data_IF_274273942396
#
_entry.id   IF_274273942396
#
_cell.length_a   1.000
_cell.length_b   1.000
_cell.length_c   1.000
_cell.angle_alpha   90.00
_cell.angle_beta   90.00
_cell.angle_gamma   90.00
#
_symmetry.space_group_name_H-M   'P 1'
#
loop_
_entity.id
_entity.type
_entity.pdbx_description
1 polymer ?
#
# COMPACT_ATOMS: atom_id res chain seq x y z
N UNK A 1 13.66 5.30 -27.54
CA UNK A 1 13.00 3.60 -27.07
C UNK A 1 14.60 3.31 -26.80
N UNK A 2 15.85 2.89 -27.15
CA UNK A 2 16.70 2.25 -26.99
C UNK A 2 17.45 3.04 -25.69
N UNK A 3 17.33 4.47 -25.41
CA UNK A 3 18.14 4.93 -24.64
C UNK A 3 17.51 4.98 -23.01
N UNK A 4 16.31 4.42 -23.26
CA UNK A 4 15.05 4.52 -21.81
C UNK A 4 15.38 2.67 -22.14
N UNK A 5 15.51 2.17 -22.85
CA UNK A 5 15.72 0.76 -22.61
C UNK A 5 16.76 0.10 -21.72
N UNK A 6 17.78 0.72 -21.86
CA UNK A 6 18.97 0.68 -21.26
C UNK A 6 19.40 1.38 -20.09
N UNK A 7 18.40 2.16 -19.87
CA UNK A 7 17.86 2.71 -18.46
C UNK A 7 17.21 1.82 -17.47
N UNK A 8 16.06 1.02 -18.15
CA UNK A 8 15.91 0.29 -17.37
C UNK A 8 16.28 -0.98 -17.21
N UNK A 9 16.48 -1.71 -18.39
CA UNK A 9 17.62 -3.09 -17.93
C UNK A 9 18.61 -2.97 -17.01
N UNK A 10 19.83 -1.37 -16.53
CA UNK A 10 20.47 -1.58 -15.69
C UNK A 10 19.45 -1.15 -14.11
N UNK A 11 18.14 -1.14 -14.12
CA UNK A 11 17.45 -0.81 -12.80
C UNK A 11 17.27 -2.29 -12.39
N UNK A 12 17.01 -3.45 -12.97
CA UNK A 12 16.05 -4.61 -12.39
C UNK A 12 17.51 -6.16 -11.94
N UNK A 13 18.69 -5.60 -12.14
CA UNK A 13 19.39 -6.82 -11.46
C UNK A 13 20.06 -6.18 -10.33
N UNK A 14 20.33 -6.60 -8.92
CA UNK A 14 20.82 -6.30 -7.86
C UNK A 14 22.01 -7.58 -8.00
N UNK A 15 22.61 -7.14 -8.85
CA UNK A 15 24.37 -7.77 -9.41
C UNK A 15 25.08 -7.75 -7.86
N UNK A 16 26.03 -8.67 -6.86
CA UNK A 16 26.96 -8.38 -6.11
C UNK A 16 27.52 -7.27 -6.45
N UNK A 17 27.71 -7.19 -7.94
CA UNK A 17 28.49 -5.80 -8.31
C UNK A 17 27.85 -4.28 -8.44
N UNK A 18 26.96 -4.52 -8.44
CA UNK A 18 26.56 -3.43 -8.57
C UNK A 18 27.19 -2.27 -7.48
N UNK A 19 27.76 -1.36 -8.69
CA UNK A 19 28.68 -0.60 -8.45
C UNK A 19 27.94 0.87 -7.48
N UNK A 20 27.45 0.61 -7.23
CA UNK A 20 26.58 1.91 -6.23
C UNK A 20 26.07 1.16 -5.10
N UNK A 21 26.55 0.34 -4.27
CA UNK A 21 26.21 -0.42 -3.23
C UNK A 21 27.84 -0.89 -2.44
N UNK A 22 27.77 -0.48 -1.52
CA UNK A 22 29.04 -0.64 -0.95
C UNK A 22 29.31 -2.54 -0.04
N UNK A 23 30.34 -2.64 -0.05
CA UNK A 23 30.40 -4.19 1.09
C UNK A 23 30.83 -3.64 2.17
N UNK A 24 30.49 -4.93 3.03
CA UNK A 24 30.36 -4.61 4.66
C UNK A 24 32.08 -4.42 4.88
N UNK A 25 32.81 -5.00 4.72
CA UNK A 25 34.25 -4.30 5.02
C UNK A 25 34.65 -2.75 4.65
N UNK A 26 33.79 -2.58 3.65
CA UNK A 26 34.55 -1.08 2.99
C UNK A 26 33.76 0.03 4.27
N UNK A 27 32.65 -0.60 4.71
CA UNK A 27 31.48 0.06 5.38
C UNK A 27 31.84 0.36 6.67
N UNK A 28 32.70 -0.97 7.63
CA UNK A 28 33.48 -1.27 8.47
C UNK A 28 34.24 -0.45 9.09
N UNK A 29 35.47 -0.16 7.78
CA UNK A 29 36.68 0.60 8.12
C UNK A 29 36.22 2.07 8.15
N UNK A 30 35.05 2.32 6.97
CA UNK A 30 34.86 4.09 7.12
C UNK A 30 34.25 4.24 8.10
N UNK A 31 33.36 3.67 8.98
CA UNK A 31 32.50 4.14 9.97
C UNK A 31 33.33 4.15 10.88
N UNK A 32 34.64 2.71 11.18
CA UNK A 32 35.20 3.09 12.18
C UNK A 32 36.05 4.00 12.07
N UNK A 33 37.08 4.77 11.09
CA UNK A 33 37.51 5.83 11.07
C UNK A 33 36.39 7.31 11.18
N UNK A 34 35.49 7.35 11.15
CA UNK A 34 34.28 8.71 11.15
C UNK A 34 33.85 9.16 12.34
N UNK A 35 33.44 7.36 13.40
CA UNK A 35 33.57 7.44 14.86
C UNK A 35 34.75 8.37 15.32
N UNK A 36 35.54 8.01 14.97
CA UNK A 36 37.40 8.63 15.66
C UNK A 36 37.41 10.07 15.36
N UNK A 37 36.99 10.41 14.35
CA UNK A 37 37.64 11.87 13.93
C UNK A 37 36.26 12.85 13.52
N UNK A 38 35.05 12.35 13.85
CA UNK A 38 33.74 12.95 13.39
C UNK A 38 32.78 12.44 13.64
N UNK A 39 32.23 12.08 15.39
CA UNK A 39 30.82 11.65 15.30
C UNK A 39 29.60 11.72 15.32
N UNK A 40 29.35 13.39 14.58
CA UNK A 40 28.58 13.96 14.12
C UNK A 40 27.77 13.01 12.63
N UNK A 41 29.11 13.31 11.99
CA UNK A 41 29.66 12.69 10.67
C UNK A 41 29.29 11.15 10.36
N UNK A 42 30.22 10.91 11.63
CA UNK A 42 29.68 9.02 12.01
C UNK A 42 27.99 9.00 11.93
N UNK A 43 27.03 9.20 12.86
CA UNK A 43 25.58 9.20 13.00
C UNK A 43 24.90 9.48 11.58
N UNK A 44 25.62 10.44 10.88
CA UNK A 44 24.87 10.73 9.43
C UNK A 44 24.82 9.87 8.79
N UNK A 45 26.25 9.40 8.54
CA UNK A 45 26.70 8.02 7.25
C UNK A 45 25.32 6.88 7.80
N UNK A 46 25.91 6.76 9.36
CA UNK A 46 25.35 5.32 9.74
C UNK A 46 23.34 5.31 9.33
N UNK A 47 23.11 6.67 9.82
CA UNK A 47 21.81 6.95 9.54
C UNK A 47 21.19 6.64 7.83
N UNK A 48 22.46 7.21 7.09
CA UNK A 48 22.29 6.75 5.30
C UNK A 48 22.20 5.42 4.97
N UNK A 49 22.88 4.85 5.52
CA UNK A 49 23.24 2.86 5.54
C UNK A 49 21.31 2.12 5.42
N UNK A 50 21.39 2.96 7.34
CA UNK A 50 20.48 2.06 8.13
C UNK A 50 18.99 2.56 7.32
N UNK A 51 18.93 3.34 6.76
CA UNK A 51 17.47 3.89 6.63
C UNK A 51 17.14 4.37 4.90
N UNK A 52 18.27 4.17 4.42
CA UNK A 52 18.53 4.45 2.76
C UNK A 52 17.84 5.60 2.45
N UNK A 53 17.58 6.90 3.28
CA UNK A 53 17.24 8.47 3.16
C UNK A 53 18.20 9.23 2.11
N UNK A 54 17.55 10.10 1.90
CA UNK A 54 18.38 10.62 0.28
C UNK A 54 19.66 11.89 1.11
N UNK A 55 20.95 11.73 0.90
CA UNK A 55 21.34 12.77 1.75
C UNK A 55 20.84 14.41 1.89
N UNK A 56 20.33 14.66 0.73
CA UNK A 56 20.12 16.07 0.70
C UNK A 56 18.98 16.26 2.26
N UNK A 57 17.65 15.04 1.51
CA UNK A 57 16.80 15.68 3.20
C UNK A 57 17.24 15.24 4.31
N UNK A 58 17.96 13.83 4.52
CA UNK A 58 18.75 13.74 5.88
C UNK A 58 19.63 15.05 6.23
N UNK A 59 20.62 15.74 5.68
CA UNK A 59 20.89 17.27 5.65
C UNK A 59 19.90 18.68 6.34
N UNK A 60 18.86 18.50 5.84
CA UNK A 60 17.77 19.32 5.97
C UNK A 60 17.40 19.37 7.39
N UNK A 61 17.09 17.99 7.76
CA UNK A 61 16.22 17.99 9.28
C UNK A 61 17.12 18.48 9.88
N UNK A 62 15.88 18.47 11.05
CA UNK A 62 15.53 19.90 11.87
C UNK A 62 14.86 18.98 13.51
N UNK A 63 15.56 19.80 14.62
CA UNK A 63 15.24 18.90 15.79
C UNK A 63 13.93 19.92 15.94
N UNK A 64 13.08 19.32 16.68
CA UNK A 64 11.83 19.76 17.22
C UNK A 64 11.02 19.16 18.22
N UNK A 65 10.59 19.96 19.39
CA UNK A 65 10.16 18.95 20.58
C UNK A 65 8.48 18.48 20.31
N UNK A 66 7.94 19.43 19.08
CA UNK A 66 6.15 19.15 18.48
C UNK A 66 6.24 19.31 17.12
N UNK A 67 5.40 18.42 16.69
CA UNK A 67 5.06 17.87 15.27
C UNK A 67 5.04 19.85 14.41
N UNK A 68 5.18 20.33 13.60
CA UNK A 68 5.27 21.04 13.15
C UNK A 68 4.82 21.43 11.36
N UNK A 69 3.56 21.92 11.03
CA UNK A 69 2.95 21.72 9.52
C UNK A 69 4.27 22.11 7.98
N UNK A 70 5.41 22.88 8.93
CA UNK A 70 5.67 23.14 7.82
C UNK A 70 7.03 22.37 7.25
N UNK A 71 7.53 21.60 7.73
CA UNK A 71 9.04 20.42 8.13
C UNK A 71 8.50 19.41 7.10
N UNK A 72 9.20 18.90 6.30
CA UNK A 72 9.06 17.89 5.69
C UNK A 72 10.06 16.59 6.12
N UNK A 73 10.95 16.59 7.38
CA UNK A 73 11.45 15.82 7.99
C UNK A 73 11.81 16.30 9.28
N UNK A 74 11.80 15.64 10.58
CA UNK A 74 12.43 16.29 11.56
C UNK A 74 12.77 14.99 12.65
N UNK A 75 13.73 15.50 13.82
CA UNK A 75 13.94 14.63 14.83
C UNK A 75 13.42 15.12 15.54
N UNK A 76 12.47 14.12 15.95
CA UNK A 76 11.27 13.85 17.79
C UNK A 76 12.01 13.39 18.75
N UNK A 77 12.55 14.73 19.51
CA UNK A 77 13.84 14.17 21.23
C UNK A 77 12.93 13.89 22.07
N UNK A 78 11.76 13.69 22.01
CA UNK A 78 10.73 13.79 23.23
C UNK A 78 10.67 12.11 23.15
N UNK A 79 10.99 11.62 22.11
CA UNK A 79 10.63 10.06 21.22
C UNK A 79 11.39 9.20 20.98
N UNK A 80 12.82 10.22 20.57
CA UNK A 80 13.86 9.63 19.95
C UNK A 80 13.70 9.38 18.27
N UNK A 81 12.33 9.50 17.81
CA UNK A 81 12.11 9.43 16.34
C UNK A 81 12.65 10.15 15.14
N UNK A 82 12.95 9.38 14.27
CA UNK A 82 13.28 10.53 13.01
C UNK A 82 11.53 10.91 12.54
N UNK A 83 10.84 11.72 11.88
CA UNK A 83 10.20 12.00 11.44
C UNK A 83 9.72 12.65 9.95
N UNK A 84 9.09 11.95 9.08
CA UNK A 84 9.29 12.33 7.63
C UNK A 84 8.26 12.05 6.69
N UNK A 85 7.88 12.96 5.96
CA UNK A 85 6.93 12.77 5.01
C UNK A 85 7.26 11.58 3.98
N UNK A 86 6.25 10.77 3.44
CA UNK A 86 6.78 9.40 2.45
C UNK A 86 6.36 10.11 0.91
N UNK A 87 7.73 10.34 -0.13
CA UNK A 87 7.00 10.75 -0.90
C UNK A 87 6.77 10.03 -2.15
N UNK A 88 5.70 9.92 -3.26
CA UNK A 88 5.67 9.35 -4.09
C UNK A 88 4.48 8.16 -3.68
N UNK A 89 4.34 7.77 -2.70
CA UNK A 89 3.83 6.90 -2.08
C UNK A 89 2.40 6.85 -1.84
N UNK A 90 1.14 7.05 -1.35
CA UNK A 90 -0.15 6.96 -0.52
C UNK A 90 -0.93 7.68 -1.83
N UNK A 91 -2.01 7.46 -1.87
CA UNK A 91 -3.22 8.33 -2.33
C UNK A 91 -3.12 9.02 -1.23
N UNK A 92 -3.10 10.12 -0.82
CA UNK A 92 -3.69 11.22 0.09
C UNK A 92 -4.24 12.34 -0.42
N UNK A 93 -5.59 12.34 0.45
CA UNK A 93 -6.08 13.51 0.10
C UNK A 93 -6.35 14.59 0.93
N UNK A 94 -6.27 14.14 2.36
CA UNK A 94 -5.81 15.31 3.23
C UNK A 94 -3.81 15.43 3.24
N UNK A 95 -3.28 16.16 2.96
CA UNK A 95 -2.07 16.80 3.31
C UNK A 95 -1.41 16.65 4.85
N UNK A 96 -2.64 16.57 5.44
CA UNK A 96 -1.78 16.74 7.20
C UNK A 96 -2.63 15.39 7.60
N UNK A 97 -2.86 14.50 7.44
CA UNK A 97 -3.02 13.10 7.78
C UNK A 97 -1.62 12.27 7.79
N UNK A 98 -1.74 11.81 9.20
CA UNK A 98 -0.55 10.89 10.17
C UNK A 98 -0.21 9.88 8.87
N UNK A 99 -1.28 9.44 8.30
CA UNK A 99 -0.89 8.23 7.12
C UNK A 99 0.29 8.41 6.21
N UNK A 100 0.74 9.81 6.13
CA UNK A 100 1.74 10.16 4.92
C UNK A 100 2.76 10.31 5.47
N UNK A 101 2.91 10.19 6.59
CA UNK A 101 4.41 10.18 7.60
C UNK A 101 4.70 9.09 8.47
N UNK A 102 6.07 8.98 8.31
CA UNK A 102 6.81 7.37 8.39
C UNK A 102 7.42 8.42 9.85
N UNK A 103 7.14 7.67 11.07
CA UNK A 103 7.93 7.48 12.42
C UNK A 103 9.10 6.78 12.36
N UNK A 104 10.06 6.61 12.47
CA UNK A 104 10.92 5.71 12.77
C UNK A 104 11.93 5.82 13.86
N UNK A 105 11.73 4.93 14.70
CA UNK A 105 12.52 5.11 15.84
C UNK A 105 14.07 4.56 15.77
N UNK A 106 14.76 5.52 16.48
CA UNK A 106 16.13 5.11 16.27
C UNK A 106 16.82 4.84 17.34
N UNK A 107 17.62 4.36 17.44
CA UNK A 107 18.76 4.29 18.89
C UNK A 107 19.51 5.27 19.78
N UNK A 108 19.02 5.23 20.94
CA UNK A 108 18.81 6.74 21.50
C UNK A 108 20.48 7.01 21.46
N UNK A 109 21.21 6.16 21.08
CA UNK A 109 23.35 6.76 21.02
C UNK A 109 23.38 7.77 19.87
N UNK A 110 22.33 7.15 18.74
CA UNK A 110 22.49 8.30 17.81
C UNK A 110 21.63 9.67 17.81
N UNK A 111 20.65 9.90 19.20
CA UNK A 111 20.32 11.25 19.06
C UNK A 111 21.10 11.75 20.22
N UNK A 112 21.61 11.65 20.85
CA UNK A 112 22.51 12.59 22.05
C UNK A 112 23.34 13.13 21.73
N UNK A 113 24.06 12.73 20.62
CA UNK A 113 25.13 13.36 19.35
C UNK A 113 24.42 14.75 18.76
N UNK A 114 22.83 14.98 18.45
CA UNK A 114 22.36 16.21 17.96
C UNK A 114 22.57 17.21 18.83
N UNK A 115 23.11 18.42 18.64
CA UNK A 115 23.34 19.35 19.47
C UNK A 115 21.41 20.32 19.31
N UNK A 116 21.48 21.07 20.41
CA UNK A 116 20.48 21.96 20.74
C UNK A 116 19.75 23.17 19.38
N UNK A 117 20.72 23.61 18.91
CA UNK A 117 21.18 24.83 17.78
C UNK A 117 21.13 24.34 16.72
N UNK A 118 20.68 24.72 15.27
CA UNK A 118 21.09 24.63 14.34
C UNK A 118 20.72 22.69 13.69
N UNK A 119 20.52 22.75 12.08
CA UNK A 119 20.09 21.11 11.86
C UNK A 119 21.45 20.64 11.81
N UNK A 120 21.59 19.46 12.60
CA UNK A 120 22.92 18.64 13.23
C UNK A 120 23.71 17.86 12.05
N UNK A 121 22.72 17.71 10.94
CA UNK A 121 23.99 17.60 9.94
C UNK A 121 23.67 18.29 8.42
N UNK A 122 24.08 19.64 9.23
CA UNK A 122 24.31 21.05 8.08
C UNK A 122 25.98 20.65 7.32
N UNK A 123 25.29 20.76 5.77
CA UNK A 123 27.00 20.40 5.10
C UNK A 123 27.25 19.23 5.61
N UNK A 124 26.94 18.32 5.68
CA UNK A 124 27.27 16.93 6.14
C UNK A 124 27.54 16.33 4.98
N UNK A 125 27.03 16.55 3.74
CA UNK A 125 27.41 15.81 2.71
C UNK A 125 28.82 16.31 2.00
N UNK A 126 28.98 17.64 2.06
CA UNK A 126 30.54 17.47 1.55
C UNK A 126 31.43 17.74 2.70
N UNK A 127 31.41 17.67 3.60
CA UNK A 127 31.77 16.89 4.49
C UNK A 127 32.12 15.24 4.47
N UNK A 128 31.46 14.70 4.27
CA UNK A 128 31.48 12.91 4.28
C UNK A 128 31.63 12.88 2.88
N UNK A 129 31.49 13.48 2.02
CA UNK A 129 32.36 12.85 0.50
C UNK A 129 33.34 13.34 0.24
N UNK A 130 34.20 14.45 1.43
CA UNK A 130 35.69 14.88 1.35
C UNK A 130 36.46 13.95 1.98
N UNK A 131 35.73 13.21 3.12
CA UNK A 131 36.22 12.05 4.00
C UNK A 131 36.22 10.75 3.26
N UNK A 132 35.44 10.76 2.62
CA UNK A 132 35.38 9.32 1.33
C UNK A 132 36.23 9.17 0.54
N UNK A 133 36.17 10.68 -0.12
CA UNK A 133 37.64 10.58 -1.10
C UNK A 133 38.85 10.54 0.00
N UNK A 134 39.34 10.48 1.09
CA UNK A 134 40.40 10.63 1.61
C UNK A 134 40.37 9.22 2.02
N UNK A 135 39.68 8.60 2.35
CA UNK A 135 39.20 7.86 2.43
C UNK A 135 39.68 6.57 1.25
N UNK A 136 39.25 6.52 0.36
CA UNK A 136 39.60 6.23 -1.44
C UNK A 136 40.86 6.07 -2.03
N UNK A 137 42.09 7.04 -1.12
CA UNK A 137 43.20 7.22 -1.93
C UNK A 137 43.97 5.95 -0.38
N UNK A 138 43.68 5.50 0.10
CA UNK A 138 44.31 4.86 1.15
C UNK A 138 43.64 3.06 1.20
N UNK A 139 42.15 3.18 0.50
CA UNK A 139 41.55 2.42 0.58
C UNK A 139 41.19 1.97 -1.22
N UNK A 140 41.47 1.01 -1.79
CA UNK A 140 41.03 0.29 -3.07
C UNK A 140 39.46 0.15 -2.98
N UNK A 141 38.54 0.22 -3.90
CA UNK A 141 37.50 -0.31 -4.41
C UNK A 141 36.60 1.12 -4.21
N UNK A 142 35.34 0.84 -4.25
CA UNK A 142 34.10 1.62 -4.26
C UNK A 142 34.12 3.07 -3.35
N UNK A 143 34.01 3.82 -3.70
CA UNK A 143 34.54 5.47 -2.47
C UNK A 143 33.08 5.12 -1.91
N UNK A 144 32.83 5.56 -0.41
CA UNK A 144 32.02 5.53 0.30
C UNK A 144 31.11 6.83 0.12
N UNK A 145 30.53 7.20 -1.39
CA UNK A 145 29.95 8.20 -0.66
C UNK A 145 28.55 8.67 -0.37
N UNK A 146 28.15 9.40 -0.17
CA UNK A 146 26.57 9.72 0.71
C UNK A 146 25.87 8.99 -0.15
N UNK A 147 25.61 8.91 -1.60
CA UNK A 147 24.61 8.43 -2.23
C UNK A 147 24.76 7.52 -2.30
N UNK A 148 26.57 6.02 -2.49
CA UNK A 148 26.49 4.95 -2.09
C UNK A 148 25.84 4.62 -0.68
N UNK A 149 26.26 5.17 0.05
CA UNK A 149 26.09 4.71 1.49
C UNK A 149 24.65 4.28 1.95
N UNK A 150 23.50 5.28 1.37
CA UNK A 150 22.42 5.52 1.15
C UNK A 150 21.70 4.42 -0.05
N UNK A 151 22.52 4.44 -1.30
CA UNK A 151 22.01 3.31 -1.72
C UNK A 151 22.57 1.85 -1.37
N UNK A 152 23.05 1.43 -0.62
CA UNK A 152 23.51 -0.21 0.08
C UNK A 152 22.38 -0.06 1.14
N UNK A 153 21.67 0.56 1.67
CA UNK A 153 20.41 0.50 2.47
C UNK A 153 19.82 -0.59 2.13
N UNK A 154 19.29 -0.77 0.56
CA UNK A 154 18.46 -1.85 -0.26
C UNK A 154 19.39 -3.54 0.04
N UNK A 155 20.08 -3.18 -0.35
CA UNK A 155 21.23 -4.27 -0.36
C UNK A 155 21.45 -5.26 0.93
N UNK A 156 20.90 -4.16 2.05
CA UNK A 156 21.31 -4.41 3.55
C UNK A 156 20.03 -4.69 4.46
N UNK A 157 19.56 -4.37 3.78
CA UNK A 157 18.24 -4.36 4.45
C UNK A 157 16.72 -4.90 3.64
N UNK A 158 16.63 -4.69 2.58
CA UNK A 158 15.43 -5.04 1.65
C UNK A 158 15.66 -6.52 1.09
N UNK A 159 15.53 -7.40 2.05
CA UNK A 159 15.35 -8.93 2.33
C UNK A 159 14.29 -9.27 2.37
N UNK A 160 14.11 -10.97 1.84
CA UNK A 160 13.36 -11.62 1.75
C UNK A 160 12.84 -11.69 3.30
N UNK A 161 13.82 -11.72 4.31
CA UNK A 161 13.59 -12.12 5.81
C UNK A 161 13.25 -10.95 6.27
N UNK A 162 13.87 -9.70 6.03
CA UNK A 162 13.26 -8.78 6.92
C UNK A 162 12.21 -7.60 6.27
N UNK A 163 12.39 -6.69 5.71
CA UNK A 163 11.48 -5.80 4.95
C UNK A 163 11.76 -6.22 3.36
N UNK A 164 10.54 -6.48 2.93
CA UNK A 164 10.08 -6.30 1.74
C UNK A 164 10.56 -4.79 0.84
N UNK A 165 10.55 -4.78 -0.45
CA UNK A 165 11.07 -3.36 -1.17
C UNK A 165 10.65 -2.34 -0.66
N UNK A 166 9.07 -2.30 -0.51
CA UNK A 166 8.11 -1.70 -0.95
C UNK A 166 7.98 -0.96 0.98
N UNK A 167 8.60 -1.93 1.97
CA UNK A 167 8.61 -1.38 3.42
C UNK A 167 10.25 -0.37 3.52
N UNK A 168 10.99 -1.34 2.48
CA UNK A 168 12.63 -0.84 2.57
C UNK A 168 11.90 1.29 2.12
N UNK A 169 11.64 0.87 0.95
CA UNK A 169 11.02 2.31 0.48
C UNK A 169 10.22 3.65 0.86
N UNK A 170 9.37 2.73 1.73
CA UNK A 170 9.00 3.49 2.98
C UNK A 170 9.63 4.07 4.23
N UNK A 171 10.70 3.36 4.31
CA UNK A 171 11.56 3.32 5.17
C UNK A 171 12.34 4.62 4.87
N UNK A 172 12.77 4.39 3.44
CA UNK A 172 14.45 5.76 2.98
C UNK A 172 12.84 7.25 2.34
N UNK A 173 11.71 6.42 2.75
CA UNK A 173 10.54 8.06 2.59
C UNK A 173 10.95 8.82 1.30
N UNK A 174 10.88 7.87 0.29
CA UNK A 174 10.69 8.30 -1.19
C UNK A 174 10.77 6.58 -2.08
N UNK A 175 9.40 6.30 -2.70
CA UNK A 175 8.99 5.68 -3.15
C UNK A 175 9.61 5.73 -4.21
N UNK A 176 10.11 4.52 -5.31
CA UNK A 176 10.46 4.57 -6.62
C UNK A 176 9.50 4.18 -7.22
N UNK A 177 9.98 4.74 -8.68
CA UNK A 177 8.90 4.61 -9.74
C UNK A 177 8.37 3.33 -10.40
N UNK A 178 9.07 1.91 -9.59
CA UNK A 178 8.51 1.04 -9.99
C UNK A 178 7.78 0.14 -8.84
N UNK A 179 7.63 0.84 -7.94
CA UNK A 179 6.76 0.70 -6.84
C UNK A 179 5.77 1.30 -6.53
N UNK A 180 5.50 2.29 -7.20
CA UNK A 180 4.59 3.77 -7.34
C UNK A 180 3.17 3.37 -7.30
N UNK A 181 2.74 2.34 -8.01
CA UNK A 181 1.46 1.59 -8.40
C UNK A 181 1.43 1.03 -7.11
N UNK A 182 1.81 0.20 -6.28
CA UNK A 182 1.77 -0.49 -5.31
C UNK A 182 1.33 0.13 -3.87
N UNK A 183 2.46 1.28 -4.03
CA UNK A 183 1.86 2.24 -2.97
C UNK A 183 1.27 2.79 -2.73
N UNK A 184 0.42 3.39 -3.94
CA UNK A 184 -0.74 4.45 -3.86
C UNK A 184 -1.98 3.08 -3.16
N UNK A 185 -2.19 1.92 -3.10
CA UNK A 185 -2.64 0.85 -2.45
C UNK A 185 -2.88 0.65 -1.08
N UNK A 186 -1.49 0.46 -0.81
CA UNK A 186 -0.88 -0.28 0.23
C UNK A 186 -1.28 0.74 1.50
N UNK A 187 -1.74 -0.28 2.92
CA UNK A 187 -0.88 0.42 3.79
C UNK A 187 -0.56 -0.43 4.76
N UNK A 188 0.69 0.00 5.34
CA UNK A 188 1.71 -0.44 6.16
C UNK A 188 1.61 -0.12 7.93
N UNK A 189 1.89 -1.23 8.45
CA UNK A 189 1.41 -0.97 10.09
C UNK A 189 2.95 -0.57 10.40
N UNK A 190 2.92 0.60 11.53
CA UNK A 190 4.24 1.57 11.43
C UNK A 190 4.94 0.94 12.77
N UNK A 191 4.27 0.24 13.60
CA UNK A 191 4.39 -0.36 14.71
C UNK A 191 5.42 -1.64 14.34
N UNK A 192 4.80 -2.51 13.21
CA UNK A 192 5.24 -3.60 12.42
C UNK A 192 6.75 -3.36 11.59
N UNK A 193 6.70 -2.37 10.69
CA UNK A 193 7.86 -1.90 10.34
C UNK A 193 9.06 -1.30 11.02
N UNK A 194 8.84 -1.01 12.20
CA UNK A 194 9.54 -0.73 13.17
C UNK A 194 10.58 -1.54 13.98
N UNK A 195 9.67 -2.95 14.35
CA UNK A 195 10.65 -4.04 14.56
C UNK A 195 11.00 -4.78 13.55
N UNK A 196 10.77 -4.70 12.38
CA UNK A 196 11.57 -5.12 11.35
C UNK A 196 12.97 -4.97 11.10
N UNK A 197 12.65 -3.61 11.29
CA UNK A 197 14.05 -2.29 10.88
C UNK A 197 14.86 -2.67 12.35
N UNK A 198 14.64 -2.64 13.60
CA UNK A 198 15.26 -3.55 14.52
C UNK A 198 16.03 -4.54 14.23
N UNK A 199 14.86 -5.59 14.06
CA UNK A 199 15.54 -6.99 13.70
C UNK A 199 16.67 -6.94 12.52
N UNK A 200 16.51 -5.98 11.39
CA UNK A 200 17.35 -5.99 10.26
C UNK A 200 18.74 -5.20 10.83
N UNK A 201 18.57 -4.14 11.54
CA UNK A 201 19.57 -3.10 12.03
C UNK A 201 20.26 -4.19 13.31
N UNK A 202 20.09 -4.82 13.95
CA UNK A 202 20.50 -5.93 15.05
C UNK A 202 21.60 -6.59 14.27
N UNK A 203 21.06 -7.27 13.19
CA UNK A 203 21.29 -8.19 12.25
C UNK A 203 23.03 -7.54 11.75
N UNK A 204 22.22 -6.25 11.06
CA UNK A 204 23.67 -5.61 10.86
C UNK A 204 24.65 -5.28 11.01
N UNK A 205 24.67 -4.90 12.56
CA UNK A 205 24.92 -5.05 13.97
C UNK A 205 25.89 -5.84 14.14
N UNK A 206 25.99 -7.31 14.15
CA UNK A 206 26.21 -8.30 14.70
C UNK A 206 27.07 -8.69 13.22
N UNK A 207 26.49 -8.53 11.66
CA UNK A 207 27.30 -8.84 10.56
C UNK A 207 28.69 -7.87 10.66
N UNK A 208 28.49 -6.75 10.40
CA UNK A 208 29.40 -5.60 10.66
C UNK A 208 30.90 -5.78 11.78
N UNK A 209 30.15 -5.83 13.00
CA UNK A 209 30.96 -6.73 14.08
C UNK A 209 31.98 -7.78 14.24
N UNK A 210 31.41 -8.51 13.55
CA UNK A 210 31.82 -9.71 13.20
C UNK A 210 32.95 -9.98 12.42
N UNK A 211 33.25 -8.67 11.10
CA UNK A 211 34.53 -9.01 9.89
C UNK A 211 35.61 -8.26 11.18
N UNK A 212 36.44 -9.44 10.81
CA UNK A 212 37.74 -9.40 11.35
C UNK A 212 38.49 -7.78 11.12
N UNK A 213 38.20 -7.15 9.88
CA UNK A 213 38.98 -6.05 9.69
C UNK A 213 37.52 -4.25 10.61
N UNK A 214 36.93 -4.63 11.54
CA UNK A 214 36.23 -3.80 12.18
C UNK A 214 36.78 -3.16 13.27
N UNK A 215 37.24 -2.26 12.75
CA UNK A 215 38.03 -1.39 14.51
C UNK A 215 36.85 -1.80 15.78
N UNK A 216 38.04 -2.03 16.86
CA UNK A 216 37.27 -2.45 18.14
C UNK A 216 36.47 -0.96 18.85
N UNK A 217 36.66 0.33 18.47
CA UNK A 217 36.07 1.38 18.70
C UNK A 217 34.49 1.67 17.96
N UNK A 218 34.63 1.16 17.09
CA UNK A 218 33.38 0.54 16.06
C UNK A 218 32.20 -0.43 16.67
N UNK A 219 33.09 -1.47 17.41
CA UNK A 219 32.42 -2.96 17.82
C UNK A 219 32.12 -2.57 19.33
N UNK A 220 32.99 -1.33 19.78
CA UNK A 220 32.33 -0.83 21.53
C UNK A 220 30.93 0.12 21.20
N UNK A 221 31.11 0.89 20.40
CA UNK A 221 30.04 1.88 20.35
C UNK A 221 29.23 0.72 20.23
N UNK A 222 28.71 0.03 19.03
CA UNK A 222 27.73 -0.81 18.65
C UNK A 222 27.19 -1.76 19.56
N UNK A 223 28.18 -2.67 20.48
CA UNK A 223 27.83 -3.19 21.25
C UNK A 223 26.67 -2.50 22.49
N UNK A 224 26.77 -1.54 22.72
CA UNK A 224 25.58 -0.54 23.26
C UNK A 224 24.69 0.20 22.40
N UNK A 225 23.76 -0.62 21.62
CA UNK A 225 22.77 -0.37 21.01
C UNK A 225 21.13 -0.46 21.68
N UNK A 226 20.57 0.64 22.15
CA UNK A 226 19.17 0.21 22.40
C UNK A 226 18.32 0.95 21.60
N UNK A 227 17.57 0.30 21.23
CA UNK A 227 15.81 1.18 20.58
C UNK A 227 14.72 1.21 21.94
N UNK A 228 14.22 3.00 21.52
CA UNK A 228 12.92 3.06 23.01
C UNK A 228 12.28 1.44 22.98
N UNK A 229 11.67 1.27 24.16
CA UNK A 229 10.55 0.19 24.05
C UNK A 229 9.31 0.49 23.60
N UNK A 230 9.04 1.78 23.47
CA UNK A 230 8.38 2.30 23.19
C UNK A 230 8.27 2.38 21.42
N UNK A 231 6.98 1.82 20.84
CA UNK A 231 7.44 2.14 19.22
C UNK A 231 6.40 3.29 18.45
N UNK A 232 7.09 3.68 17.64
CA UNK A 232 5.58 4.64 17.09
C UNK A 232 4.36 3.23 16.41
N UNK A 233 3.21 3.49 16.64
CA UNK A 233 1.85 2.98 16.57
C UNK A 233 1.38 3.79 15.25
N UNK A 234 0.28 3.23 14.55
CA UNK A 234 -0.38 3.64 13.54
C UNK A 234 -0.25 2.69 12.19
N UNK A 235 -0.59 3.68 11.42
CA UNK A 235 -0.70 3.55 9.64
C UNK A 235 0.42 4.41 8.99
N UNK A 236 1.36 3.90 7.98
CA UNK A 236 1.52 4.65 6.82
C UNK A 236 1.38 3.98 5.52
N UNK A 237 0.82 4.85 4.46
CA UNK A 237 0.35 4.65 2.96
C UNK A 237 -1.18 5.21 2.73
N UNK A 238 -1.75 4.24 1.96
CA UNK A 238 -3.04 4.94 1.84
C UNK A 238 -4.01 5.19 2.70
N UNK A 239 -5.09 6.49 2.31
CA UNK A 239 -5.72 6.57 3.20
C UNK A 239 -6.88 6.26 2.79
N UNK A 240 -7.52 5.36 1.33
CA UNK A 240 -8.54 4.36 1.31
C UNK A 240 -8.56 3.14 2.00
N UNK A 241 -7.43 2.40 2.33
CA UNK A 241 -7.15 1.20 2.76
C UNK A 241 -7.89 1.15 4.11
N UNK A 242 -9.24 1.25 4.69
CA UNK A 242 -9.81 1.18 5.77
C UNK A 242 -9.58 -0.72 6.10
N UNK A 243 -9.48 -0.53 7.52
CA UNK A 243 -9.43 -1.84 7.82
C UNK A 243 -10.61 -2.95 7.62
N UNK A 244 -10.59 -4.47 6.98
CA UNK A 244 -11.84 -5.14 6.72
C UNK A 244 -13.25 -5.18 7.53
N UNK A 245 -12.32 -5.33 9.41
CA UNK A 245 -13.53 -5.29 10.01
C UNK A 245 -14.42 -3.91 10.03
N UNK A 246 -14.54 -2.83 9.19
CA UNK A 246 -14.95 -1.98 8.74
C UNK A 246 -16.54 -1.84 8.33
N UNK A 247 -16.00 -3.23 7.09
CA UNK A 247 -17.38 -3.38 6.51
C UNK A 247 -18.71 -4.42 7.09
N UNK A 248 -17.99 -5.17 8.36
CA UNK A 248 -18.90 -5.95 8.44
C UNK A 248 -20.14 -5.27 9.44
N UNK A 249 -20.16 -4.13 9.73
CA UNK A 249 -21.62 -3.75 10.21
C UNK A 249 -22.45 -3.32 9.09
N UNK A 250 -21.70 -2.96 7.89
CA UNK A 250 -22.69 -2.54 6.49
C UNK A 250 -23.26 -3.88 6.11
N UNK A 251 -22.54 -5.25 6.24
CA UNK A 251 -22.99 -6.28 5.55
C UNK A 251 -23.83 -6.73 6.58
N UNK A 252 -24.37 -6.62 7.87
CA UNK A 252 -25.28 -7.04 8.73
C UNK A 252 -26.00 -6.00 9.12
N UNK A 253 -25.72 -4.71 8.30
CA UNK A 253 -27.28 -4.14 8.27
C UNK A 253 -27.66 -4.27 6.65
N UNK A 254 -27.21 -4.65 5.83
CA UNK A 254 -27.89 -5.15 4.70
C UNK A 254 -28.59 -5.98 4.55
N UNK A 255 -28.25 -7.18 5.54
CA UNK A 255 -28.89 -8.36 5.73
C UNK A 255 -30.07 -7.83 5.87
N UNK A 256 -29.82 -7.13 7.59
CA UNK A 256 -31.53 -6.87 8.01
C UNK A 256 -32.26 -6.57 7.47
N UNK A 257 -31.54 -5.37 6.62
CA UNK A 257 -32.68 -4.46 5.94
C UNK A 257 -33.46 -5.30 4.82
N UNK A 258 -32.80 -6.41 3.95
CA UNK A 258 -33.25 -7.47 3.49
C UNK A 258 -34.21 -8.07 3.71
N UNK A 259 -33.90 -8.36 4.69
CA UNK A 259 -35.13 -9.61 5.60
C UNK A 259 -36.23 -8.97 6.11
N UNK A 260 -36.40 -7.62 6.50
CA UNK A 260 -37.53 -6.78 6.52
C UNK A 260 -38.45 -6.76 5.73
N UNK A 261 -37.52 -6.03 4.47
CA UNK A 261 -37.96 -6.09 3.39
C UNK A 261 -38.68 -7.44 2.41
N UNK A 262 -38.07 -8.16 2.77
CA UNK A 262 -38.54 -9.41 2.00
C UNK A 262 -39.78 -10.04 2.68
N UNK A 263 -39.66 -10.10 4.19
CA UNK A 263 -40.79 -10.24 5.07
C UNK A 263 -42.21 -9.54 5.05
N UNK A 264 -42.05 -7.72 4.88
CA UNK A 264 -43.19 -6.57 4.08
C UNK A 264 -43.58 -7.52 2.77
N UNK A 265 -42.46 -7.88 1.85
CA UNK A 265 -42.96 -8.25 0.48
C UNK A 265 -44.53 -9.71 0.63
N UNK A 266 -43.88 -10.65 1.69
CA UNK A 266 -44.96 -11.36 1.62
C UNK A 266 -45.79 -11.45 2.37
N UNK A 267 -46.02 -10.40 3.21
CA UNK A 267 -46.99 -9.91 4.56
C UNK A 267 -48.06 -8.88 3.49
N UNK A 268 -47.51 -8.34 2.85
CA UNK A 268 -48.09 -6.69 2.85
C UNK A 268 -49.25 -7.30 1.14
N UNK A 269 -50.78 -6.56 0.82
CA UNK A 269 -50.99 -6.28 0.07
C UNK A 269 -50.86 -5.41 -0.88
N UNK A 270 -51.23 -4.49 0.17
CA UNK A 270 -50.71 -2.44 -1.01
C UNK A 270 -48.84 -2.38 -0.90
N UNK A 271 -48.49 -1.73 -2.15
CA UNK A 271 -47.22 -1.59 -1.87
C UNK A 271 -46.19 -2.50 -2.52
N UNK A 272 -46.68 -4.04 -2.95
CA UNK A 272 -46.40 -4.98 -3.57
C UNK A 272 -44.84 -4.77 -4.25
N UNK A 273 -45.13 -3.65 -5.26
CA UNK A 273 -44.05 -3.25 -6.19
C UNK A 273 -43.11 -2.70 -5.26
N UNK A 274 -43.25 -1.56 -5.06
CA UNK A 274 -42.41 -1.23 -3.62
C UNK A 274 -41.44 -1.70 -2.85
N UNK A 275 -41.81 -2.47 -2.29
CA UNK A 275 -41.28 -3.61 -1.40
C UNK A 275 -40.40 -4.90 -2.32
N UNK A 276 -41.12 -5.02 -3.66
CA UNK A 276 -40.39 -5.85 -4.33
C UNK A 276 -38.92 -4.87 -4.80
N UNK A 277 -39.25 -3.99 -5.41
CA UNK A 277 -37.77 -3.13 -5.37
C UNK A 277 -36.88 -2.66 -4.32
N UNK A 278 -37.27 -2.73 -3.04
CA UNK A 278 -36.31 -2.63 -2.03
C UNK A 278 -35.36 -3.61 -1.83
N UNK A 279 -36.42 -4.90 -1.47
CA UNK A 279 -35.74 -6.48 -1.62
C UNK A 279 -34.85 -6.40 -2.77
N UNK A 280 -35.06 -5.86 -4.11
CA UNK A 280 -34.16 -6.17 -4.80
C UNK A 280 -32.73 -5.17 -4.86
N UNK A 281 -33.25 -4.14 -4.56
CA UNK A 281 -31.98 -3.52 -4.43
C UNK A 281 -30.72 -3.70 -3.00
N UNK A 282 -31.73 -4.22 -2.17
CA UNK A 282 -30.67 -4.77 -0.86
C UNK A 282 -29.96 -6.22 -1.50
N UNK A 283 -30.26 -7.10 -2.12
CA UNK A 283 -30.07 -8.48 -2.39
C UNK A 283 -28.98 -8.01 -3.51
N UNK A 284 -28.94 -6.96 -4.51
CA UNK A 284 -28.57 -6.79 -5.34
C UNK A 284 -27.17 -6.00 -5.28
N UNK A 285 -27.20 -5.02 -4.15
CA UNK A 285 -26.23 -4.45 -3.32
C UNK A 285 -25.46 -4.98 -2.41
N UNK A 286 -26.07 -6.22 -1.95
CA UNK A 286 -24.78 -7.27 -1.23
C UNK A 286 -24.14 -8.38 -2.04
N UNK A 287 -24.67 -8.27 -3.47
CA UNK A 287 -24.07 -8.96 -5.13
C UNK A 287 -23.21 -8.36 -5.28
N UNK A 288 -22.78 -6.35 -5.23
CA UNK A 288 -21.69 -5.75 -5.33
C UNK A 288 -21.19 -5.85 -4.52
N UNK A 289 -21.30 -5.57 -3.13
CA UNK A 289 -19.96 -6.35 -2.02
C UNK A 289 -19.42 -7.22 -2.13
N UNK A 290 -20.03 -8.28 -2.78
CA UNK A 290 -19.02 -9.74 -2.57
C UNK A 290 -18.48 -10.01 -3.90
N UNK A 291 -18.87 -9.22 -5.07
CA UNK A 291 -17.98 -9.02 -6.29
C UNK A 291 -16.74 -8.35 -5.73
N UNK A 292 -16.93 -7.17 -5.33
CA UNK A 292 -15.69 -5.94 -5.13
C UNK A 292 -14.74 -6.76 -4.29
N UNK A 293 -15.21 -7.58 -3.32
CA UNK A 293 -14.19 -8.26 -2.36
C UNK A 293 -13.68 -9.68 -3.15
N UNK A 294 -14.31 -10.64 -3.58
CA UNK A 294 -14.09 -11.37 -4.35
C UNK A 294 -12.92 -11.25 -5.31
N UNK A 295 -13.27 -10.11 -6.78
CA UNK A 295 -12.53 -9.60 -7.64
C UNK A 295 -11.69 -8.39 -7.62
N UNK A 296 -11.28 -7.58 -6.26
CA UNK A 296 -10.21 -6.51 -6.18
C UNK A 296 -10.49 -5.59 -6.92
N UNK A 297 -12.22 -5.63 -7.67
CA UNK A 297 -12.15 -4.94 -9.51
C UNK A 297 -11.96 -3.65 -9.28
N UNK A 298 -12.00 -2.63 -10.18
CA UNK A 298 -12.98 -1.66 -10.37
C UNK A 298 -14.26 -1.50 -10.16
N UNK A 299 -14.63 -0.41 -9.70
CA UNK A 299 -16.49 -0.50 -9.64
C UNK A 299 -17.31 -1.00 -10.86
N UNK A 300 -18.02 -1.95 -10.86
CA UNK A 300 -18.94 -2.36 -11.74
C UNK A 300 -19.54 -1.21 -12.59
N UNK A 301 -19.20 -0.49 -13.78
CA UNK A 301 -19.48 0.07 -14.84
C UNK A 301 -19.90 -0.02 -16.22
N UNK A 302 -20.77 0.73 -16.60
CA UNK A 302 -21.33 -0.14 -17.97
C UNK A 302 -20.62 -1.04 -18.96
N UNK A 303 -19.52 -0.84 -18.98
CA UNK A 303 -18.24 -1.20 -19.53
C UNK A 303 -17.95 -3.14 -19.29
N UNK A 304 -18.64 -2.91 -18.12
CA UNK A 304 -18.51 -4.24 -17.08
C UNK A 304 -18.85 -5.18 -17.83
N UNK A 305 -18.46 -6.83 -18.15
CA UNK A 305 -18.91 -7.90 -18.36
C UNK A 305 -18.00 -8.76 -17.21
N UNK A 306 -18.88 -9.76 -17.06
CA UNK A 306 -18.73 -11.18 -16.26
C UNK A 306 -19.24 -12.72 -17.06
N UNK A 307 -18.36 -13.35 -16.84
CA UNK A 307 -18.55 -14.80 -17.29
C UNK A 307 -18.31 -15.43 -15.70
N UNK A 308 -19.31 -16.72 -15.54
CA UNK A 308 -18.87 -17.68 -14.88
C UNK A 308 -18.52 -19.06 -15.32
N UNK A 309 -17.57 -19.70 -15.00
CA UNK A 309 -17.68 -21.20 -15.62
C UNK A 309 -17.69 -21.88 -14.15
N UNK A 310 -19.13 -22.47 -14.02
CA UNK A 310 -19.57 -23.27 -12.38
C UNK A 310 -18.38 -24.42 -12.59
N UNK A 311 -18.16 -25.17 -13.64
CA UNK A 311 -17.26 -25.99 -13.91
C UNK A 311 -16.10 -25.98 -13.21
N UNK A 312 -15.26 -24.76 -13.45
CA UNK A 312 -14.29 -24.38 -13.04
C UNK A 312 -14.12 -23.55 -11.48
N UNK A 313 -15.03 -23.53 -11.38
CA UNK A 313 -15.37 -22.16 -10.40
C UNK A 313 -14.40 -21.00 -10.71
N UNK A 314 -14.64 -20.92 -11.56
CA UNK A 314 -13.69 -19.52 -11.67
C UNK A 314 -15.13 -17.92 -12.55
N UNK A 315 -14.26 -17.17 -12.32
CA UNK A 315 -14.91 -15.73 -12.67
C UNK A 315 -14.25 -15.46 -13.64
N UNK A 316 -14.44 -14.73 -14.93
CA UNK A 316 -13.89 -13.69 -15.53
C UNK A 316 -14.37 -12.27 -15.53
N UNK A 317 -14.13 -11.27 -15.35
CA UNK A 317 -14.32 -9.48 -15.79
C UNK A 317 -13.33 -9.20 -16.73
N UNK A 318 -14.62 -8.58 -17.19
CA UNK A 318 -13.48 -7.19 -18.40
C UNK A 318 -14.01 -6.05 -17.83
N UNK A 319 -13.59 -4.87 -17.25
CA UNK A 319 -13.45 -3.95 -17.09
C UNK A 319 -13.35 -3.03 -17.92
N UNK A 320 -13.26 -2.49 -18.91
CA UNK A 320 -13.07 -1.77 -20.04
C UNK A 320 -11.88 -2.00 -20.97
N UNK A 321 -11.72 -1.67 -22.34
CA UNK A 321 -10.57 -2.05 -22.90
C UNK A 321 -9.81 -0.48 -22.82
N UNK A 322 -9.03 -0.90 -23.05
CA UNK A 322 -7.48 0.24 -22.91
C UNK A 322 -7.69 0.27 -23.90
N UNK A 323 -6.55 1.72 -24.79
CA UNK A 323 -6.54 1.86 -26.41
C UNK A 323 -5.32 0.51 -26.43
N UNK A 324 -4.66 0.06 -25.23
CA UNK A 324 -3.36 -0.94 -25.91
C UNK A 324 -3.65 -1.91 -25.03
N UNK A 325 -4.17 -1.95 -24.30
CA UNK A 325 -4.67 -3.77 -23.44
C UNK A 325 -6.25 -3.80 -22.91
N UNK A 326 -6.49 -4.95 -23.31
CA UNK A 326 -7.73 -5.85 -22.54
C UNK A 326 -8.06 -6.47 -21.04
N UNK A 327 -8.28 -5.66 -19.88
CA UNK A 327 -7.85 -5.90 -18.61
C UNK A 327 -8.74 -7.27 -18.25
N UNK A 328 -8.47 -8.04 -18.31
CA UNK A 328 -9.11 -9.90 -17.96
C UNK A 328 -8.73 -9.74 -16.44
N UNK A 329 -10.08 -10.00 -15.67
CA UNK A 329 -9.67 -10.69 -14.46
C UNK A 329 -10.04 -11.56 -14.08
N UNK A 330 -9.39 -12.50 -13.94
CA UNK A 330 -9.63 -14.30 -14.13
C UNK A 330 -9.65 -14.21 -11.68
N UNK A 331 -11.15 -14.22 -11.43
CA UNK A 331 -10.98 -14.99 -9.58
C UNK A 331 -11.54 -16.05 -10.14
N UNK A 332 -11.30 -16.75 -8.51
CA UNK A 332 -11.90 -17.69 -8.36
C UNK A 332 -13.42 -17.29 -7.82
N UNK A 333 -13.84 -18.15 -7.95
CA UNK A 333 -15.74 -17.95 -7.31
C UNK A 333 -15.99 -19.05 -6.51
N UNK A 334 -15.96 -17.59 -5.54
CA UNK A 334 -16.07 -18.34 -4.31
C UNK A 334 -17.45 -18.93 -4.16
N UNK A 335 -17.88 -20.21 -3.09
CA UNK A 335 -19.02 -20.17 -2.56
C UNK A 335 -20.43 -19.30 -2.20
N UNK A 336 -19.95 -18.27 -1.75
CA UNK A 336 -20.90 -17.56 -1.52
C UNK A 336 -21.18 -17.07 -2.82
N UNK A 337 -19.98 -15.98 -3.10
CA UNK A 337 -20.26 -15.46 -4.69
C UNK A 337 -21.45 -16.01 -6.01
N UNK A 338 -21.69 -17.74 -6.02
CA UNK A 338 -22.49 -18.32 -6.62
C UNK A 338 -23.46 -18.50 -5.89
N UNK A 339 -23.71 -18.75 -4.67
CA UNK A 339 -24.85 -18.43 -3.60
C UNK A 339 -25.71 -17.60 -3.85
N UNK A 340 -25.15 -16.05 -4.00
CA UNK A 340 -25.41 -14.86 -3.89
C UNK A 340 -26.21 -14.53 -5.44
N UNK A 341 -25.46 -15.27 -6.28
CA UNK A 341 -25.89 -14.98 -7.63
C UNK A 341 -27.17 -15.87 -8.26
N UNK A 342 -27.07 -17.25 -7.36
CA UNK A 342 -28.33 -18.10 -7.70
C UNK A 342 -29.49 -17.52 -6.55
N UNK A 343 -29.04 -16.51 -5.80
CA UNK A 343 -30.47 -15.97 -5.22
C UNK A 343 -30.86 -14.90 -5.99
N UNK A 344 -29.75 -14.29 -6.59
CA UNK A 344 -30.50 -13.10 -7.28
C UNK A 344 -30.62 -13.63 -8.27
N UNK A 345 -30.59 -14.39 -9.25
CA UNK A 345 -31.48 -15.08 -10.65
C UNK A 345 -32.76 -15.45 -10.27
N UNK A 346 -33.03 -16.02 -8.79
CA UNK A 346 -34.44 -16.92 -8.30
C UNK A 346 -35.27 -15.63 -7.95
N UNK A 347 -34.69 -14.78 -7.64
CA UNK A 347 -35.88 -13.33 -7.28
C UNK A 347 -35.89 -12.36 -8.12
N UNK A 348 -34.70 -11.90 -9.36
CA UNK A 348 -35.18 -11.68 -10.58
C UNK A 348 -36.55 -12.34 -11.55
N UNK A 349 -36.49 -13.82 -11.45
CA UNK A 349 -37.20 -14.54 -12.33
C UNK A 349 -38.33 -14.41 -11.82
N UNK A 350 -38.73 -14.37 -10.09
CA UNK A 350 -40.26 -13.74 -9.72
C UNK A 350 -40.69 -12.39 -10.43
N UNK A 351 -38.95 -11.34 -10.20
CA UNK A 351 -39.56 -9.83 -10.24
C UNK A 351 -40.44 -9.91 -11.92
N UNK A 352 -39.96 -10.74 -12.81
CA UNK A 352 -39.96 -10.55 -13.91
C UNK A 352 -41.33 -9.95 -14.61
N UNK A 353 -42.47 -10.52 -13.63
CA UNK A 353 -43.82 -10.17 -14.24
C UNK A 353 -44.19 -8.87 -14.18
N UNK A 354 -42.82 -7.87 -13.39
CA UNK A 354 -43.73 -6.39 -12.92
C UNK A 354 -42.40 -5.48 -13.83
N UNK A 355 -41.90 -6.42 -14.44
CA UNK A 355 -40.47 -5.44 -15.60
C UNK A 355 -41.09 -4.84 -16.89
N UNK A 356 -41.45 -3.48 -17.18
CA UNK A 356 -41.61 -2.91 -18.01
C UNK A 356 -41.09 -2.40 -19.36
N UNK A 357 -39.44 -2.10 -18.74
CA UNK A 357 -38.40 -1.56 -19.51
C UNK A 357 -37.36 -2.77 -18.97
N UNK A 358 -36.61 -3.71 -19.77
CA UNK A 358 -35.84 -4.33 -20.26
C UNK A 358 -34.80 -4.15 -20.93
N UNK A 359 -33.25 -3.93 -20.20
CA UNK A 359 -31.90 -3.41 -21.22
C UNK A 359 -31.84 -5.29 -21.85
N UNK A 360 -31.76 -5.03 -23.17
CA UNK A 360 -32.13 -6.22 -24.08
C UNK A 360 -30.23 -7.21 -23.39
N UNK A 361 -29.66 -6.91 -22.26
CA UNK A 361 -28.42 -7.29 -22.21
C UNK A 361 -28.39 -8.19 -20.65
N UNK A 362 -29.77 -7.91 -20.23
CA UNK A 362 -30.40 -8.28 -18.65
C UNK A 362 -31.00 -9.70 -18.60
N UNK A 363 -30.78 -11.12 -19.50
CA UNK A 363 -30.54 -11.89 -19.18
C UNK A 363 -31.51 -13.08 -20.22
N UNK A 364 -31.38 -14.21 -20.98
CA UNK A 364 -30.91 -15.13 -20.16
C UNK A 364 -29.78 -15.82 -20.00
N UNK A 365 -28.65 -15.87 -20.75
CA UNK A 365 -27.55 -16.83 -20.53
C UNK A 365 -26.22 -16.02 -20.13
N UNK A 366 -26.34 -14.85 -19.18
CA UNK A 366 -25.58 -13.94 -18.81
C UNK A 366 -25.23 -14.61 -17.19
N UNK A 367 -24.80 -14.11 -16.54
CA UNK A 367 -24.18 -14.04 -15.18
C UNK A 367 -24.56 -12.77 -14.73
N UNK A 368 -25.74 -12.60 -13.58
CA UNK A 368 -26.18 -11.16 -13.15
C UNK A 368 -25.10 -10.39 -12.49
N UNK A 369 -24.79 -9.54 -13.73
CA UNK A 369 -23.55 -8.23 -13.04
C UNK A 369 -24.67 -7.44 -11.50
N UNK A 370 -24.51 -6.57 -10.81
CA UNK A 370 -25.41 -5.91 -9.86
C UNK A 370 -26.16 -5.43 -10.63
N UNK A 371 -27.51 -5.11 -10.02
CA UNK A 371 -28.46 -4.41 -11.41
C UNK A 371 -29.08 -3.57 -10.08
N UNK A 372 -29.81 -2.00 -10.45
CA UNK A 372 -30.25 -1.49 -9.37
C UNK A 372 -32.13 -0.89 -10.26
N UNK A 373 -32.84 -1.12 -9.50
CA UNK A 373 -34.43 -1.30 -9.83
C UNK A 373 -35.05 -0.18 -9.60
N UNK A 374 -35.84 0.59 -9.78
CA UNK A 374 -36.39 1.94 -9.79
C UNK A 374 -38.05 1.97 -10.39
N UNK A 375 -38.92 2.07 -9.68
CA UNK A 375 -40.36 2.36 -10.17
C UNK A 375 -40.67 3.20 -11.03
N UNK A 376 -41.15 3.53 -12.39
CA UNK A 376 -41.59 4.20 -13.48
C UNK A 376 -43.23 5.73 -13.24
N UNK A 377 -42.89 6.71 -12.99
CA UNK A 377 -43.89 7.00 -12.75
C UNK A 377 -45.42 6.42 -13.66
N UNK A 378 -45.15 5.96 -14.51
CA UNK A 378 -46.13 5.03 -15.62
C UNK A 378 -46.49 3.34 -15.12
N UNK A 379 -46.02 3.50 -14.32
CA UNK A 379 -46.13 1.77 -13.82
C UNK A 379 -44.99 0.99 -14.22
N UNK A 380 -44.22 0.17 -13.08
CA UNK A 380 -43.74 -1.18 -13.90
C UNK A 380 -42.29 -0.92 -13.24
N UNK A 381 -41.04 -1.95 -13.05
CA UNK A 381 -40.09 -1.65 -13.04
C UNK A 381 -39.23 -1.57 -13.86
N UNK A 382 -37.99 -0.58 -13.64
CA UNK A 382 -37.02 -0.45 -14.75
C UNK A 382 -35.59 -0.64 -13.94
N UNK A 383 -34.82 -1.34 -14.41
CA UNK A 383 -33.49 -1.78 -13.91
C UNK A 383 -32.31 -1.61 -14.73
N UNK A 384 -31.10 -1.22 -14.27
CA UNK A 384 -29.93 -0.50 -14.88
C UNK A 384 -28.96 -1.67 -14.17
N UNK A 385 -27.84 -1.20 -14.72
CA UNK A 385 -26.39 -2.01 -13.66
C UNK A 385 -26.04 -0.86 -12.43
N UNK A 386 -25.41 -1.43 -11.78
CA UNK A 386 -25.41 -0.68 -10.58
C UNK A 386 -23.83 -0.03 -10.40
N UNK A 387 -24.05 1.35 -10.23
CA UNK A 387 -22.62 1.71 -10.49
C UNK A 387 -22.22 1.79 -9.24
N UNK A 388 -21.37 2.44 -8.78
CA UNK A 388 -20.79 2.84 -7.81
C UNK A 388 -21.42 4.15 -6.76
N UNK A 389 -21.89 5.28 -7.98
CA UNK A 389 -23.13 5.80 -7.33
C UNK A 389 -24.07 5.29 -7.19
N UNK A 390 -25.09 4.51 -7.95
CA UNK A 390 -26.07 4.04 -7.64
C UNK A 390 -26.51 2.82 -6.28
N UNK A 391 -25.07 2.29 -6.26
CA UNK A 391 -24.78 1.39 -4.30
C UNK A 391 -24.82 2.66 -3.62
N UNK A 392 -24.26 3.42 -3.58
CA UNK A 392 -24.54 5.06 -2.38
C UNK A 392 -25.93 5.18 -2.40
N UNK A 393 -26.34 5.56 -3.60
CA UNK A 393 -27.90 5.96 -3.87
C UNK A 393 -28.85 4.82 -2.58
N UNK A 394 -28.52 3.69 -3.19
CA UNK A 394 -29.06 2.71 -2.42
C UNK A 394 -28.84 2.80 -1.05
N UNK A 395 -27.94 2.80 -0.29
CA UNK A 395 -27.39 3.09 0.55
C UNK A 395 -28.56 4.06 1.39
N UNK A 396 -27.93 5.20 0.89
CA UNK A 396 -28.45 6.36 1.34
C UNK A 396 -30.27 6.21 1.55
N UNK A 397 -30.78 5.82 0.52
CA UNK A 397 -32.43 5.30 0.43
C UNK A 397 -32.55 4.32 1.70
N UNK A 398 -32.02 3.49 1.97
CA UNK A 398 -32.01 2.80 3.51
C UNK A 398 -31.56 3.63 4.71
N UNK A 399 -31.20 4.31 4.70
CA UNK A 399 -30.01 5.36 5.69
C UNK A 399 -28.92 3.91 6.14
N UNK A 400 -28.15 3.97 5.56
CA UNK A 400 -26.94 3.10 5.68
C UNK A 400 -25.18 3.51 5.44
N UNK A 401 -25.88 4.51 4.39
CA UNK A 401 -24.40 5.10 3.71
C UNK A 401 -23.48 5.62 4.84
N UNK A 402 -23.60 6.13 5.70
CA UNK A 402 -22.51 6.25 6.56
C UNK A 402 -21.64 5.19 7.10
N UNK A 403 -22.51 3.89 6.79
CA UNK A 403 -21.40 2.44 7.65
C UNK A 403 -20.47 2.32 6.24
N UNK A 404 -20.52 2.88 5.02
CA UNK A 404 -19.78 2.85 3.58
C UNK A 404 -19.13 3.89 3.59
N UNK A 405 -17.82 3.76 4.17
CA UNK A 405 -16.89 5.40 4.30
C UNK A 405 -16.14 5.75 3.13
N UNK A 406 -16.72 4.67 2.08
CA UNK A 406 -15.56 4.53 0.76
C UNK A 406 -15.96 5.56 -0.43
N UNK A 407 -14.77 6.14 -1.10
CA UNK A 407 -14.55 6.99 -1.81
C UNK A 407 -14.56 5.80 -2.90
N UNK A 408 -14.91 5.72 -4.28
CA UNK A 408 -14.71 5.25 -5.63
C UNK A 408 -13.57 4.51 -5.35
N UNK A 409 -13.60 3.21 -5.66
CA UNK A 409 -12.17 2.17 -5.68
C UNK A 409 -11.49 2.16 -4.01
N UNK A 410 -12.17 2.05 -2.90
CA UNK A 410 -11.72 1.82 -1.35
C UNK A 410 -11.67 0.31 -1.23
N UNK A 411 -12.33 -0.54 -1.76
CA UNK A 411 -11.91 -2.12 -1.80
C UNK A 411 -11.16 -2.25 -2.58
N UNK A 412 -10.45 -1.78 -3.46
CA UNK A 412 -8.80 -2.43 -3.97
C UNK A 412 -8.24 -2.35 -2.94
N UNK A 413 -8.29 -0.92 -2.75
CA UNK A 413 -7.13 -0.64 -1.30
C UNK A 413 -7.79 -1.75 0.00
N UNK A 414 -8.39 -2.31 0.09
CA UNK A 414 -8.40 -2.99 0.94
C UNK A 414 -8.24 -4.17 0.92
N UNK A 415 -8.46 -5.11 -0.09
CA UNK A 415 -8.37 -6.11 -0.76
C UNK A 415 -6.75 -6.06 -0.70
N UNK A 416 -6.01 -5.53 -1.39
CA UNK A 416 -4.45 -4.93 -1.31
C UNK A 416 -3.61 -4.81 -0.37
N UNK A 417 -3.99 -4.16 0.44
CA UNK A 417 -3.44 -3.91 1.93
C UNK A 417 -3.61 -5.27 2.53
N UNK A 418 -4.85 -6.48 2.59
CA UNK A 418 -4.90 -7.21 3.20
C UNK A 418 -4.18 -8.20 3.00
N UNK A 419 -3.89 -8.68 1.39
CA UNK A 419 -3.38 -9.65 0.76
C UNK A 419 -1.50 -9.16 0.65
N UNK A 420 -1.31 -7.95 1.24
CA UNK A 420 0.16 -7.84 0.87
C UNK A 420 0.24 -9.15 2.35
N UNK A 421 2.09 -9.31 1.66
CA UNK A 421 2.67 -10.66 2.27
C UNK A 421 1.93 -11.61 2.58
N UNK A 422 0.30 -11.91 2.20
CA UNK A 422 0.23 -13.40 2.15
C UNK A 422 -0.17 -13.70 0.75
N UNK A 423 0.36 -12.91 -0.33
CA UNK A 423 0.50 -13.53 -1.57
C UNK A 423 1.22 -12.93 -1.88
N UNK A 424 2.17 -13.54 -2.92
CA UNK A 424 3.54 -13.36 -4.15
C UNK A 424 3.19 -11.54 -4.27
N UNK A 425 3.93 -10.71 -4.66
CA UNK A 425 3.73 -9.88 -4.66
C UNK A 425 3.69 -9.51 -6.54
N UNK A 426 4.41 -10.47 -7.19
CA UNK A 426 4.00 -10.23 -8.66
C UNK A 426 2.72 -10.78 -9.41
N UNK A 427 1.98 -11.89 -8.43
CA UNK A 427 0.35 -12.06 -8.45
C UNK A 427 -0.54 -11.25 -7.77
N UNK A 428 -0.15 -10.50 -6.83
CA UNK A 428 -0.77 -9.23 -6.75
C UNK A 428 -0.29 -8.14 -7.35
N UNK A 429 0.30 -7.78 -7.71
CA UNK A 429 0.27 -6.75 -8.53
C UNK A 429 -0.60 -6.87 -9.85
N UNK A 430 -0.40 -8.05 -10.64
CA UNK A 430 -0.92 -9.04 -11.76
C UNK A 430 -2.74 -8.49 -11.21
N UNK A 431 -2.85 -9.21 -10.20
CA UNK A 431 -4.51 -9.65 -9.99
C UNK A 431 -4.97 -7.95 -10.07
N UNK A 432 -4.22 -7.04 -9.55
CA UNK A 432 -4.30 -5.68 -9.27
C UNK A 432 -4.54 -4.87 -10.37
N UNK A 433 -3.48 -5.72 -12.20
CA UNK A 433 -3.73 -4.52 -13.15
C UNK A 433 -3.05 -3.54 -12.38
N UNK A 434 -1.77 -3.41 -12.04
CA UNK A 434 -0.14 -2.61 -11.76
C UNK A 434 0.67 -3.05 -12.67
N UNK A 435 0.63 -1.61 -13.45
CA UNK A 435 1.75 -2.08 -14.59
C UNK A 435 3.04 -1.72 -13.88
N UNK A 436 4.20 -2.92 -14.29
CA UNK A 436 5.38 -2.91 -13.79
C UNK A 436 6.36 -2.69 -14.96
N UNK A 437 6.47 -1.35 -14.62
CA UNK A 437 7.37 -1.02 -15.71
C UNK A 437 8.85 -2.11 -15.83
N UNK A 438 8.71 -2.89 -17.34
CA UNK A 438 9.83 -4.04 -17.37
C UNK A 438 9.10 -5.89 -17.27
N UNK A 439 7.58 -5.31 -17.55
CA UNK A 439 7.22 -7.07 -17.76
C UNK A 439 6.73 -7.10 -18.81
N UNK A 440 6.58 -5.88 -19.41
CA UNK A 440 6.28 -5.51 -21.23
C UNK A 440 7.03 -6.54 -21.68
N UNK A 441 8.27 -7.16 -21.52
CA UNK A 441 9.11 -8.34 -22.21
C UNK A 441 8.87 -9.93 -22.49
N UNK A 442 8.13 -10.72 -21.61
CA UNK A 442 7.70 -11.36 -22.15
C UNK A 442 6.48 -11.43 -22.64
N UNK A 443 6.06 -11.12 -24.07
CA UNK A 443 4.96 -11.73 -24.63
C UNK A 443 5.49 -12.25 -26.19
#
# INVERSE_FOLDING_TARGET
LRTRLQSMAARNVYAITDPNCLHLPVLAWFLGQLIQTDRTLFCFCWLLVTTGISPDRLQDVVRKDSPNDTAEAWFDMRTNHLVYKVQNGATAFDPNNDRIYMRLALPGWLTNEFGLEHPPFKNAIALANKQAKKFSLQYPGNTPSCERLAATFYRLFATEDHLTRLEAATIAGRIPASLRAQARYYVLDRELLNRQYQVAHAEFIKRITSIHACPDVLRQTLSIFSFPRQLPSGLVGSQLAEPPNNTVPLVKSLNQKFSTAYSCLRSSFEDKEKWLVRALNLQHANLYLILQVNMALRPVGEATSMSLSILFKRAITQTKADSVFRNQSLAMCSGLLQRQIEACKGTLLLAKRWMVDQPSDIFPNHDPLPLYFSVRQCGGIRACRMSGSLFRQCLEEHGIDHLFPEKNNGWRHISATFLHRRVPEIILDEMMAHDREGLDFAG
#
